data_IF_450239577789
#
_entry.id   IF_450239577789
#
_cell.length_a   1.000
_cell.length_b   1.000
_cell.length_c   1.000
_cell.angle_alpha   90.00
_cell.angle_beta   90.00
_cell.angle_gamma   90.00
#
_symmetry.space_group_name_H-M   'P 1'
#
loop_
_entity.id
_entity.type
_entity.pdbx_description
1 polymer ?
#
# COMPACT_ATOMS: atom_id res chain seq x y z
N UNK A 1 -19.78 0.71 -18.29
CA UNK A 1 -19.53 -1.40 -17.62
C UNK A 1 -18.40 -0.65 -16.61
N UNK A 2 -18.55 -1.66 -15.35
CA UNK A 2 -17.09 -2.29 -15.09
C UNK A 2 -16.38 -3.61 -15.59
N UNK A 3 -14.71 -3.63 -15.67
CA UNK A 3 -13.99 -4.59 -16.57
C UNK A 3 -14.37 -5.76 -16.01
N UNK A 4 -14.38 -6.00 -14.49
CA UNK A 4 -14.10 -7.02 -13.41
C UNK A 4 -15.13 -7.15 -12.60
N UNK A 5 -15.86 -8.10 -11.89
CA UNK A 5 -17.34 -8.20 -11.00
C UNK A 5 -16.27 -7.83 -9.63
N UNK A 6 -16.82 -7.48 -8.61
CA UNK A 6 -17.48 -7.09 -7.51
C UNK A 6 -16.74 -8.41 -6.35
N UNK A 7 -16.89 -9.42 -6.59
CA UNK A 7 -16.28 -10.60 -5.96
C UNK A 7 -14.64 -10.85 -6.81
N UNK A 8 -14.20 -10.71 -8.34
CA UNK A 8 -13.06 -10.12 -8.10
C UNK A 8 -12.33 -9.42 -7.58
N UNK A 9 -12.67 -8.30 -7.64
CA UNK A 9 -11.69 -7.31 -7.07
C UNK A 9 -11.79 -7.60 -5.32
N UNK A 10 -12.53 -8.55 -4.86
CA UNK A 10 -12.28 -8.85 -3.66
C UNK A 10 -11.58 -9.89 -2.96
N UNK A 11 -11.23 -10.78 -4.10
CA UNK A 11 -10.31 -11.64 -4.28
C UNK A 11 -8.89 -11.46 -4.65
N UNK A 12 -9.03 -10.63 -5.60
CA UNK A 12 -7.66 -9.94 -5.88
C UNK A 12 -6.82 -9.79 -4.29
N UNK A 13 -8.04 -8.76 -3.74
CA UNK A 13 -7.53 -7.80 -2.79
C UNK A 13 -7.28 -8.81 -1.19
N UNK A 14 -7.22 -10.03 -1.33
CA UNK A 14 -7.57 -11.05 -0.40
C UNK A 14 -6.03 -11.66 0.10
N UNK A 15 -4.98 -11.15 1.23
CA UNK A 15 -4.64 -11.94 1.51
C UNK A 15 -4.26 -13.75 1.10
N UNK A 16 -3.19 -13.63 0.15
CA UNK A 16 -2.95 -14.80 -0.61
C UNK A 16 -1.46 -15.36 -0.03
N UNK A 17 -0.25 -14.96 0.61
CA UNK A 17 0.65 -14.81 0.81
C UNK A 17 0.98 -16.07 2.55
N UNK A 18 -0.73 -15.98 3.18
CA UNK A 18 -0.65 -16.54 4.70
C UNK A 18 0.32 -15.92 5.09
N UNK A 19 0.83 -16.71 5.79
CA UNK A 19 1.96 -16.47 6.91
C UNK A 19 3.62 -16.25 6.64
N UNK A 20 3.42 -16.00 4.77
CA UNK A 20 4.73 -16.01 4.88
C UNK A 20 5.63 -14.50 5.25
N UNK A 21 6.62 -14.63 5.18
CA UNK A 21 7.06 -13.14 6.21
C UNK A 21 8.55 -12.82 5.16
N UNK A 22 8.25 -11.48 5.14
CA UNK A 22 9.47 -10.56 4.08
C UNK A 22 10.77 -11.05 4.46
N UNK A 23 11.43 -11.27 3.96
CA UNK A 23 12.61 -11.70 4.18
C UNK A 23 13.52 -10.71 4.90
N UNK A 24 13.31 -9.12 4.43
CA UNK A 24 13.93 -7.75 4.00
C UNK A 24 13.65 -7.09 5.51
N UNK A 25 11.82 -7.25 5.91
CA UNK A 25 11.74 -6.41 7.11
C UNK A 25 10.96 -7.64 8.21
N UNK A 26 11.33 -8.57 7.57
CA UNK A 26 10.68 -9.87 8.96
C UNK A 26 9.07 -9.67 9.27
N UNK A 27 8.16 -8.74 8.16
CA UNK A 27 6.88 -8.34 8.61
C UNK A 27 6.14 -9.58 7.76
N UNK A 28 4.48 -9.91 8.27
CA UNK A 28 4.37 -10.72 7.13
C UNK A 28 3.87 -9.63 5.76
N UNK A 29 4.42 -10.58 4.39
CA UNK A 29 4.38 -9.88 3.17
C UNK A 29 2.98 -9.25 2.92
N UNK A 30 1.94 -9.89 3.21
CA UNK A 30 0.31 -9.65 2.63
C UNK A 30 0.25 -9.23 1.48
N UNK A 31 0.83 -9.98 0.57
CA UNK A 31 0.28 -10.19 -0.85
C UNK A 31 -0.95 -10.82 -1.26
N UNK A 32 -1.46 -10.18 -2.17
CA UNK A 32 -2.46 -10.36 -2.94
C UNK A 32 -2.07 -10.87 -4.24
N UNK A 33 -3.52 -10.77 -5.55
CA UNK A 33 -2.97 -10.90 -6.59
C UNK A 33 -2.22 -9.43 -7.49
N UNK A 34 -0.77 -9.36 -7.20
CA UNK A 34 -0.08 -8.39 -7.70
C UNK A 34 -0.21 -7.57 -6.91
N UNK A 35 -0.60 -7.38 -5.85
CA UNK A 35 -1.12 -5.84 -5.03
C UNK A 35 -0.32 -6.53 -3.49
N UNK A 36 0.10 -5.56 -2.56
CA UNK A 36 0.27 -5.36 -1.46
C UNK A 36 -0.75 -4.87 -0.56
N UNK A 37 -1.24 -5.49 0.78
CA UNK A 37 -2.33 -5.20 1.51
C UNK A 37 -1.75 -4.82 2.97
N UNK A 38 -2.38 -3.37 2.99
CA UNK A 38 -1.84 -2.92 4.20
C UNK A 38 -1.74 -3.73 5.46
N UNK A 39 -2.40 -4.61 6.03
CA UNK A 39 -3.37 -5.27 7.26
C UNK A 39 -3.25 -4.97 8.22
N UNK A 40 -2.07 -5.00 9.14
CA UNK A 40 -1.68 -4.57 10.39
C UNK A 40 -0.92 -3.31 10.92
N UNK A 41 -0.55 -3.22 12.14
CA UNK A 41 0.54 -2.05 12.23
C UNK A 41 1.68 -1.73 11.56
N UNK A 42 2.17 -3.18 10.79
CA UNK A 42 3.08 -3.12 10.17
C UNK A 42 3.21 -2.30 9.04
N UNK A 43 2.26 -1.96 8.64
CA UNK A 43 1.80 -1.76 7.19
C UNK A 43 2.77 -0.49 6.74
N UNK A 44 3.70 0.23 7.18
CA UNK A 44 4.65 1.36 7.00
C UNK A 44 5.74 0.70 6.27
N UNK A 45 6.27 -0.59 6.59
CA UNK A 45 6.74 -1.34 5.96
C UNK A 45 6.67 -2.25 4.70
N UNK A 46 5.41 -2.29 4.48
CA UNK A 46 4.54 -2.34 3.01
C UNK A 46 4.78 -0.99 1.91
N UNK A 47 5.06 0.40 2.59
CA UNK A 47 4.59 1.34 1.57
C UNK A 47 3.62 2.14 1.95
N UNK A 48 2.60 1.70 2.95
CA UNK A 48 1.63 2.81 3.14
C UNK A 48 1.80 3.40 4.35
N UNK A 49 0.73 4.29 4.52
CA UNK A 49 0.74 5.10 5.86
C UNK A 49 0.42 5.14 6.27
N UNK A 50 0.44 5.32 7.64
CA UNK A 50 0.36 5.01 9.13
C UNK A 50 -1.68 5.21 9.29
N UNK A 51 -1.83 5.68 8.83
CA UNK A 51 -3.44 6.40 8.63
C UNK A 51 -4.22 5.18 8.14
N UNK A 52 -3.48 4.64 6.71
CA UNK A 52 -4.47 3.48 5.48
C UNK A 52 -5.06 2.77 6.62
N UNK A 53 -6.22 2.36 6.09
CA UNK A 53 -6.96 1.02 6.70
C UNK A 53 -6.37 0.09 6.36
N UNK A 54 -6.26 -0.91 7.42
CA UNK A 54 -5.98 -2.18 6.76
C UNK A 54 -6.36 -3.18 5.57
N UNK A 55 -7.45 -2.36 4.89
CA UNK A 55 -8.34 -2.98 3.52
C UNK A 55 -7.45 -2.20 2.50
N UNK A 56 -6.63 -1.04 2.67
CA UNK A 56 -5.62 -0.56 1.60
C UNK A 56 -4.92 -1.49 1.07
N UNK A 57 -4.91 -1.21 0.00
CA UNK A 57 -4.11 -2.60 -1.25
C UNK A 57 -3.43 -1.26 -2.07
N UNK A 58 -2.22 -1.86 -3.06
CA UNK A 58 -1.12 -1.28 -3.63
C UNK A 58 0.23 -1.83 -3.93
N UNK A 59 0.68 -1.23 -4.38
CA UNK A 59 2.57 -1.32 -4.71
C UNK A 59 3.22 -0.41 -4.86
N UNK A 60 4.53 0.04 -4.26
CA UNK A 60 5.17 0.55 -4.22
C UNK A 60 6.80 0.36 -5.41
N UNK A 61 6.80 1.45 -6.00
CA UNK A 61 7.95 1.28 -7.13
C UNK A 61 9.27 1.26 -6.71
N UNK A 62 10.38 0.50 -7.20
CA UNK A 62 11.94 0.65 -6.27
C UNK A 62 12.37 2.27 -6.56
N UNK A 63 11.97 3.41 -7.66
CA UNK A 63 11.87 4.67 -7.54
C UNK A 63 11.57 5.73 -6.41
N UNK A 64 10.96 4.99 -5.68
CA UNK A 64 9.86 6.19 -4.53
C UNK A 64 8.54 6.20 -4.67
N UNK A 65 7.92 5.86 -5.62
CA UNK A 65 6.81 5.87 -7.05
C UNK A 65 5.87 4.70 -6.14
N UNK A 66 4.64 5.76 -5.42
CA UNK A 66 3.62 4.59 -5.03
C UNK A 66 2.52 4.79 -5.30
N UNK A 67 1.25 4.02 -5.30
CA UNK A 67 0.24 3.74 -5.33
C UNK A 67 -0.80 3.25 -4.48
N UNK A 68 -1.52 3.47 -3.91
CA UNK A 68 -2.95 2.74 -3.10
C UNK A 68 -4.14 2.91 -3.02
N UNK A 69 -5.07 2.05 -3.14
CA UNK A 69 -7.02 3.00 -2.87
C UNK A 69 -6.70 2.17 -1.43
N UNK A 70 -7.97 2.64 -1.23
CA UNK A 70 -8.45 2.73 0.46
C UNK A 70 -10.04 2.58 0.39
N UNK A 71 -10.61 1.30 0.62
CA UNK A 71 -11.71 1.19 0.71
C UNK A 71 -12.64 1.78 1.43
N UNK A 72 -12.29 1.45 2.32
CA UNK A 72 -12.80 2.21 3.63
C UNK A 72 -12.89 3.71 3.78
N UNK A 73 -12.37 4.78 3.31
CA UNK A 73 -12.22 5.77 2.80
C UNK A 73 -12.76 6.05 1.79
N UNK A 74 -12.73 5.38 0.80
CA UNK A 74 -12.80 5.88 -1.02
C UNK A 74 -11.65 6.50 -1.97
N UNK A 75 -10.79 6.87 -1.06
CA UNK A 75 -9.41 7.47 -1.67
C UNK A 75 -8.81 6.76 -2.42
N UNK A 76 -8.47 7.00 -3.33
CA UNK A 76 -6.77 6.50 -4.25
C UNK A 76 -5.77 7.78 -4.30
N UNK A 77 -4.89 6.88 -4.05
CA UNK A 77 -3.56 7.72 -3.98
C UNK A 77 -2.43 7.58 -5.20
N UNK A 78 -1.53 8.58 -6.03
CA UNK A 78 -0.38 8.12 -6.36
C UNK A 78 0.39 9.17 -6.32
N UNK A 79 1.51 8.56 -5.85
CA UNK A 79 2.61 9.65 -6.31
C UNK A 79 3.64 9.06 -6.93
N UNK A 80 4.04 10.01 -7.91
CA UNK A 80 5.35 9.89 -8.98
C UNK A 80 6.55 10.51 -8.32
N UNK A 81 7.63 10.57 -8.74
CA UNK A 81 8.75 11.19 -8.48
C UNK A 81 9.68 11.02 -9.82
N UNK A 82 10.52 12.13 -10.36
CA UNK A 82 10.89 11.73 -11.45
C UNK A 82 12.34 11.15 -11.51
N UNK A 83 12.60 11.03 -10.08
CA UNK A 83 14.36 10.79 -9.43
C UNK A 83 14.29 9.08 -9.13
N UNK A 84 15.18 9.23 -8.66
CA UNK A 84 15.80 7.55 -7.70
C UNK A 84 16.08 8.16 -6.51
N UNK A 85 16.32 8.05 -5.16
CA UNK A 85 16.52 8.28 -3.73
C UNK A 85 17.48 7.28 -3.41
N UNK A 86 18.68 6.83 -3.19
CA UNK A 86 19.81 6.06 -3.31
C UNK A 86 19.48 5.71 -1.75
N UNK A 87 19.06 6.61 -0.90
CA UNK A 87 18.59 6.27 0.76
C UNK A 87 17.51 6.07 0.75
N UNK A 88 17.70 4.46 1.27
CA UNK A 88 16.31 3.81 0.80
C UNK A 88 15.57 4.32 2.07
N UNK A 89 15.94 4.48 3.65
CA UNK A 89 15.33 4.60 4.49
C UNK A 89 14.45 5.89 4.16
N UNK A 90 15.51 7.17 3.89
CA UNK A 90 14.88 8.23 3.39
C UNK A 90 13.75 8.42 2.58
N UNK A 91 13.70 7.56 1.46
CA UNK A 91 12.63 7.55 0.17
C UNK A 91 11.40 6.88 0.79
N UNK A 92 11.50 5.42 1.67
CA UNK A 92 10.58 5.06 2.55
C UNK A 92 9.74 5.85 3.73
N UNK A 93 10.52 6.82 4.50
CA UNK A 93 10.15 7.58 5.53
C UNK A 93 9.28 8.41 4.62
N UNK A 94 9.63 9.10 3.53
CA UNK A 94 9.01 10.06 2.72
C UNK A 94 7.57 9.74 2.24
N UNK A 95 7.72 8.51 2.10
CA UNK A 95 6.26 7.77 0.94
C UNK A 95 5.30 7.24 2.61
N UNK A 96 5.55 6.80 3.45
CA UNK A 96 4.98 6.62 4.49
C UNK A 96 4.56 8.27 4.81
N UNK A 97 5.11 9.26 5.27
CA UNK A 97 4.73 10.44 5.26
C UNK A 97 3.58 10.99 4.06
N UNK A 98 3.87 10.96 3.25
CA UNK A 98 3.40 11.37 1.91
C UNK A 98 1.70 10.70 1.97
N UNK A 99 1.97 9.31 1.95
CA UNK A 99 0.39 8.31 2.37
C UNK A 99 -0.45 8.27 3.59
N UNK A 100 0.27 9.00 4.65
CA UNK A 100 -0.31 9.13 6.09
C UNK A 100 -1.05 10.36 6.01
N UNK A 101 -0.68 11.34 5.41
CA UNK A 101 -1.49 12.49 5.13
C UNK A 101 -2.52 12.39 3.98
N UNK A 102 -2.03 11.58 3.07
CA UNK A 102 -3.19 11.68 1.65
C UNK A 102 -4.93 10.79 2.40
N UNK A 103 -3.89 9.72 3.14
CA UNK A 103 -5.36 9.10 3.74
C UNK A 103 -5.95 9.54 4.76
N UNK A 104 -5.48 10.67 5.42
CA UNK A 104 -6.81 11.38 6.36
C UNK A 104 -7.74 12.68 5.54
N UNK A 105 -7.36 12.48 4.04
CA UNK A 105 -8.13 13.80 3.25
C UNK A 105 -9.78 13.55 3.16
N UNK A 106 -9.80 12.51 3.34
CA UNK A 106 -11.53 12.02 3.06
C UNK A 106 -12.23 12.51 4.05
N UNK A 107 -11.81 12.95 5.22
CA UNK A 107 -12.22 13.01 6.55
C UNK A 107 -12.58 14.62 6.80
N UNK A 108 -12.80 15.41 5.19
CA UNK A 108 -13.52 16.56 5.69
C UNK A 108 -14.95 16.89 5.47
#
# INVERSE_FOLDING_TARGET
>A
AQPWSTQTLLDARRVRSGDFTDPLFRKLANRGWGLIISGDESCSFRGFGKTNSPEAFGHNGAGGQLVWADPATGISFTYLTPGHDRNSVRQGSRGVAISSLAAVCANN
#
